data_IF_785379541463
#
_entry.id   IF_785379541463
#
_cell.length_a   1.000
_cell.length_b   1.000
_cell.length_c   1.000
_cell.angle_alpha   90.00
_cell.angle_beta   90.00
_cell.angle_gamma   90.00
#
_symmetry.space_group_name_H-M   'P 1'
#
loop_
_entity.id
_entity.type
_entity.pdbx_description
1 polymer ?
#
# COMPACT_ATOMS: atom_id res chain seq x y z
N UNK A 1 29.01 -1.74 -46.74
CA UNK A 1 29.38 -1.32 -45.25
C UNK A 1 28.04 -0.85 -44.21
N UNK A 2 26.87 -1.86 -44.81
CA UNK A 2 25.64 -1.73 -44.66
C UNK A 2 24.74 -2.15 -44.21
N UNK A 3 25.06 -3.35 -43.52
CA UNK A 3 24.27 -4.10 -42.36
C UNK A 3 24.36 -3.32 -41.15
N UNK A 4 25.34 -2.26 -40.19
CA UNK A 4 25.72 -2.41 -39.25
C UNK A 4 24.68 -0.91 -38.60
N UNK A 5 24.67 0.02 -40.01
CA UNK A 5 23.94 1.06 -40.03
C UNK A 5 22.30 1.21 -40.25
N UNK A 6 21.80 0.32 -41.13
CA UNK A 6 20.03 -0.30 -41.26
C UNK A 6 20.06 -1.38 -39.75
N UNK A 7 20.76 -1.84 -39.41
CA UNK A 7 20.35 -2.41 -37.65
C UNK A 7 20.23 -1.03 -36.87
N UNK A 8 20.99 -0.33 -36.45
CA UNK A 8 21.08 0.87 -36.26
C UNK A 8 19.65 1.88 -36.36
N UNK A 9 19.73 2.00 -37.78
CA UNK A 9 18.09 2.81 -37.83
C UNK A 9 17.18 2.06 -37.93
N UNK A 10 17.00 0.97 -37.83
CA UNK A 10 15.87 -0.10 -37.42
C UNK A 10 15.52 0.24 -35.89
N UNK A 11 16.88 -0.43 -34.70
CA UNK A 11 16.97 0.05 -33.91
C UNK A 11 15.92 1.39 -33.14
N UNK A 12 16.80 2.54 -33.76
CA UNK A 12 16.39 3.86 -33.23
C UNK A 12 14.60 3.87 -33.78
N UNK A 13 14.61 3.42 -35.26
CA UNK A 13 12.86 3.32 -35.70
C UNK A 13 12.43 2.34 -34.46
N UNK A 14 12.57 1.38 -34.25
CA UNK A 14 11.51 1.12 -33.05
C UNK A 14 11.35 1.72 -31.73
N UNK A 15 12.78 2.61 -31.13
CA UNK A 15 12.87 2.82 -30.18
C UNK A 15 11.79 4.07 -30.42
N UNK A 16 11.76 4.78 -31.37
CA UNK A 16 10.66 6.27 -31.57
C UNK A 16 9.24 5.28 -31.71
N UNK A 17 8.99 4.29 -31.98
CA UNK A 17 8.34 3.92 -32.12
C UNK A 17 7.43 3.50 -30.86
N UNK A 18 8.39 3.10 -30.46
CA UNK A 18 7.68 2.48 -28.92
C UNK A 18 7.80 3.86 -27.99
N UNK A 19 8.67 4.73 -28.02
CA UNK A 19 8.45 5.93 -27.24
C UNK A 19 6.88 6.46 -27.56
N UNK A 20 6.39 6.61 -28.71
CA UNK A 20 5.69 7.29 -29.69
C UNK A 20 4.07 6.45 -28.57
N UNK A 21 4.21 5.15 -29.17
CA UNK A 21 3.35 4.19 -28.49
C UNK A 21 3.05 4.45 -27.26
N UNK A 22 4.10 4.91 -26.01
CA UNK A 22 3.52 4.33 -25.06
C UNK A 22 3.32 5.86 -24.66
N UNK A 23 3.66 7.40 -25.38
CA UNK A 23 3.09 8.50 -24.81
C UNK A 23 1.94 8.82 -25.53
N UNK A 24 1.01 8.00 -26.47
CA UNK A 24 -0.05 8.44 -26.82
C UNK A 24 -0.95 7.27 -25.53
N UNK A 25 -0.59 6.39 -24.96
CA UNK A 25 -1.18 5.91 -24.02
C UNK A 25 -1.31 6.37 -23.05
N UNK A 26 -0.58 8.02 -22.70
CA UNK A 26 -0.45 8.34 -21.30
C UNK A 26 -1.54 9.74 -21.47
N UNK A 27 -2.08 9.94 -22.13
CA UNK A 27 -2.77 11.39 -22.03
C UNK A 27 -4.02 11.63 -21.22
N UNK A 28 -4.88 10.52 -20.77
CA UNK A 28 -5.50 10.48 -20.05
C UNK A 28 -5.05 10.04 -18.39
N UNK A 29 -3.98 9.85 -18.41
CA UNK A 29 -3.53 9.30 -17.13
C UNK A 29 -2.90 10.59 -16.35
N UNK A 30 -2.76 10.26 -15.10
CA UNK A 30 -1.94 11.52 -14.00
C UNK A 30 -0.64 11.49 -14.50
N UNK A 31 0.17 13.02 -14.26
CA UNK A 31 1.32 12.88 -14.73
C UNK A 31 2.61 12.03 -14.22
N UNK A 32 3.91 11.72 -14.51
CA UNK A 32 5.08 11.42 -13.92
C UNK A 32 6.32 11.09 -15.09
N UNK A 33 6.63 10.46 -14.03
CA UNK A 33 8.28 10.08 -14.82
C UNK A 33 8.48 9.65 -15.85
N UNK A 34 8.76 10.09 -17.09
CA UNK A 34 8.67 9.89 -18.20
C UNK A 34 9.36 8.02 -18.27
N UNK A 35 8.67 6.71 -18.32
CA UNK A 35 9.19 5.92 -18.34
C UNK A 35 10.22 5.43 -19.69
N UNK A 36 10.86 4.49 -19.58
CA UNK A 36 12.18 4.17 -20.60
C UNK A 36 11.26 2.95 -21.17
N UNK A 37 12.01 2.08 -22.11
CA UNK A 37 11.42 1.12 -23.13
C UNK A 37 12.15 0.13 -22.04
N UNK A 38 10.71 -0.85 -21.70
CA UNK A 38 11.14 -2.12 -20.70
C UNK A 38 11.31 -1.93 -19.23
N UNK A 39 12.18 -1.03 -18.68
CA UNK A 39 12.37 -0.67 -17.45
C UNK A 39 11.42 -0.16 -16.42
N UNK A 40 11.01 0.76 -17.75
CA UNK A 40 9.46 2.12 -17.13
C UNK A 40 10.16 2.86 -16.33
N UNK A 41 9.78 3.47 -15.26
CA UNK A 41 10.49 4.74 -14.16
C UNK A 41 11.06 4.06 -13.18
N UNK A 42 11.52 2.71 -13.25
CA UNK A 42 12.61 2.11 -11.79
C UNK A 42 13.74 2.50 -11.64
N UNK A 43 14.47 3.26 -12.69
CA UNK A 43 15.51 3.99 -12.50
C UNK A 43 15.45 5.42 -12.14
N UNK A 44 14.13 5.90 -11.63
CA UNK A 44 13.86 7.01 -10.52
C UNK A 44 13.82 6.55 -9.34
N UNK A 45 14.09 5.37 -8.70
CA UNK A 45 13.49 4.52 -7.86
C UNK A 45 14.94 4.09 -7.64
N UNK A 46 15.38 4.82 -6.40
CA UNK A 46 16.65 4.68 -5.57
C UNK A 46 16.28 3.10 -5.02
N UNK A 47 17.71 1.94 -4.91
CA UNK A 47 17.65 0.50 -4.51
C UNK A 47 17.42 0.98 -3.05
N UNK A 48 16.94 0.17 -2.06
CA UNK A 48 17.15 0.45 -0.76
C UNK A 48 16.19 1.62 -0.18
N UNK A 49 15.77 2.51 -0.70
CA UNK A 49 15.13 4.02 -1.14
C UNK A 49 14.13 3.95 -1.84
N UNK A 50 12.91 3.08 -1.89
CA UNK A 50 11.27 3.05 -2.20
C UNK A 50 10.34 4.67 -1.51
N UNK A 51 10.27 4.05 -0.25
CA UNK A 51 9.27 5.50 0.37
C UNK A 51 10.23 7.21 0.22
N UNK A 52 10.96 7.50 0.23
CA UNK A 52 11.73 8.31 -0.08
C UNK A 52 12.37 8.92 -1.61
N UNK A 53 12.46 7.76 -2.23
CA UNK A 53 12.18 7.99 -3.78
C UNK A 53 10.58 8.62 -4.41
N UNK A 54 9.31 7.77 -3.55
CA UNK A 54 8.25 8.07 -3.91
C UNK A 54 7.49 9.61 -3.46
N UNK A 55 8.47 9.93 -2.47
CA UNK A 55 7.97 11.37 -1.72
C UNK A 55 8.91 12.15 -2.96
N UNK A 56 9.97 12.06 -3.02
CA UNK A 56 10.61 13.01 -4.24
C UNK A 56 9.80 13.02 -5.29
N UNK A 57 9.38 12.05 -5.93
CA UNK A 57 8.28 12.43 -7.49
C UNK A 57 6.99 12.88 -6.61
N UNK A 58 6.45 12.44 -5.62
CA UNK A 58 5.09 13.82 -4.94
C UNK A 58 5.58 15.36 -4.86
N UNK A 59 6.87 15.48 -4.70
CA UNK A 59 6.94 16.98 -4.56
C UNK A 59 6.99 17.76 -6.06
N UNK A 60 7.36 16.91 -7.35
CA UNK A 60 7.20 16.95 -8.11
C UNK A 60 6.14 17.04 -9.04
N UNK A 61 5.26 15.83 -9.00
CA UNK A 61 4.54 15.61 -10.05
C UNK A 61 2.89 16.05 -8.92
N UNK A 62 2.88 16.44 -7.75
CA UNK A 62 2.01 16.16 -6.77
C UNK A 62 1.21 15.08 -6.59
N UNK A 63 0.10 15.00 -5.58
CA UNK A 63 -0.50 14.27 -5.06
C UNK A 63 -1.15 13.02 -6.05
N UNK A 64 -1.04 13.16 -7.15
CA UNK A 64 -1.50 12.23 -8.06
C UNK A 64 -0.84 11.76 -8.78
N UNK A 65 -0.04 11.05 -9.13
CA UNK A 65 1.07 10.43 -10.52
C UNK A 65 1.17 9.20 -10.64
N UNK A 66 1.53 9.13 -12.07
CA UNK A 66 1.51 7.50 -12.47
C UNK A 66 3.16 7.42 -12.75
N UNK A 67 2.99 5.94 -11.92
CA UNK A 67 4.61 5.37 -12.29
C UNK A 67 4.57 3.98 -12.71
N UNK A 68 6.00 3.60 -13.72
CA UNK A 68 5.65 2.62 -14.46
C UNK A 68 6.67 1.68 -13.62
N UNK A 69 6.26 0.31 -13.25
CA UNK A 69 6.47 -0.67 -13.30
C UNK A 69 6.73 -1.55 -14.29
N UNK A 70 7.90 -1.50 -14.73
CA UNK A 70 8.15 -2.09 -15.86
C UNK A 70 7.13 -1.66 -17.24
N UNK A 71 6.47 -2.29 -17.83
CA UNK A 71 6.03 -1.70 -18.95
C UNK A 71 3.96 -1.25 -18.01
N UNK A 72 3.87 -1.62 -17.26
CA UNK A 72 2.82 -1.51 -16.41
C UNK A 72 2.55 0.01 -15.44
N UNK A 73 1.57 0.87 -15.95
CA UNK A 73 1.26 2.04 -15.21
C UNK A 73 0.78 1.62 -13.83
N UNK A 74 1.22 2.30 -12.92
CA UNK A 74 0.97 2.57 -11.31
C UNK A 74 0.62 3.99 -11.07
N UNK A 75 -0.33 3.87 -10.32
CA UNK A 75 -1.00 5.33 -9.98
C UNK A 75 -0.63 5.12 -8.32
N UNK A 76 0.01 6.11 -8.05
CA UNK A 76 0.22 6.45 -7.05
C UNK A 76 -0.40 7.74 -6.51
N UNK A 77 -0.85 7.66 -4.98
CA UNK A 77 -2.12 8.42 -4.22
C UNK A 77 -0.95 8.95 -3.15
N UNK A 78 -0.47 9.63 -2.81
CA UNK A 78 -0.33 10.37 -1.53
C UNK A 78 -0.42 11.76 -0.97
N UNK A 79 -0.55 11.82 0.09
CA UNK A 79 -1.62 12.90 1.07
C UNK A 79 -2.57 12.45 1.49
N UNK A 80 -3.01 12.90 2.83
CA UNK A 80 -4.54 12.41 4.06
C UNK A 80 -5.82 12.99 2.92
N UNK A 81 -5.71 13.98 2.31
CA UNK A 81 -6.94 14.56 1.77
C UNK A 81 -7.22 13.80 0.06
N UNK A 82 -6.22 12.95 -0.41
CA UNK A 82 -6.42 12.35 -1.44
C UNK A 82 -6.12 10.87 -1.32
N UNK A 83 -5.95 10.36 -0.60
CA UNK A 83 -6.00 8.95 0.17
C UNK A 83 -7.61 8.91 0.36
N UNK A 84 -7.57 9.58 1.63
CA UNK A 84 -9.30 10.39 1.99
C UNK A 84 -10.57 9.75 0.92
N UNK A 85 -10.04 10.96 0.05
CA UNK A 85 -11.55 10.61 -0.73
C UNK A 85 -11.40 9.55 -1.95
N UNK A 86 -10.24 9.02 -2.12
CA UNK A 86 -10.35 7.94 -2.88
C UNK A 86 -10.52 6.20 -2.05
N UNK A 87 -10.14 6.33 -0.81
CA UNK A 87 -10.66 5.13 0.15
C UNK A 87 -11.91 5.10 1.11
N UNK A 88 -12.56 6.35 1.02
CA UNK A 88 -13.33 6.45 2.28
C UNK A 88 -14.27 7.08 1.34
N UNK A 89 -14.19 8.25 0.56
CA UNK A 89 -15.41 8.93 0.24
C UNK A 89 -16.03 7.81 -1.19
N UNK A 90 -14.60 6.89 -2.06
CA UNK A 90 -14.69 6.57 -3.28
C UNK A 90 -14.74 5.10 -3.15
N UNK A 91 -15.01 4.66 -2.03
CA UNK A 91 -14.41 2.92 -1.65
C UNK A 91 -15.25 2.38 -2.85
N UNK A 92 -16.25 2.12 -3.20
CA UNK A 92 -16.65 0.95 -4.07
C UNK A 92 -15.91 0.93 -5.33
N UNK A 93 -15.54 2.48 -5.70
CA UNK A 93 -15.04 2.32 -7.11
C UNK A 93 -13.45 2.12 -7.15
N UNK A 94 -12.63 2.59 -5.41
CA UNK A 94 -11.32 2.09 -5.42
C UNK A 94 -10.98 0.97 -4.26
N UNK A 95 -12.17 0.14 -3.97
CA UNK A 95 -12.05 -0.94 -3.10
C UNK A 95 -12.04 -2.43 -3.95
N UNK A 96 -11.11 -2.81 -4.96
CA UNK A 96 -10.48 -3.21 -5.68
C UNK A 96 -9.19 -4.14 -5.26
N UNK A 97 -8.60 -5.20 -4.71
CA UNK A 97 -7.16 -5.77 -4.63
C UNK A 97 -6.48 -5.56 -5.63
N UNK A 98 -5.37 -4.94 -5.88
CA UNK A 98 -4.56 -4.59 -6.68
C UNK A 98 -3.61 -6.31 -6.73
N UNK A 99 -3.02 -7.03 -7.68
CA UNK A 99 -2.07 -8.08 -7.92
C UNK A 99 -0.80 -7.35 -7.19
N UNK A 100 -0.54 -8.34 -6.19
CA UNK A 100 1.65 -8.05 -5.99
C UNK A 100 1.65 -9.40 -6.80
N UNK A 101 2.11 -9.29 -7.62
CA UNK A 101 2.99 -10.21 -8.87
C UNK A 101 3.47 -11.14 -8.15
N UNK A 102 4.74 -10.67 -6.97
CA UNK A 102 5.65 -11.30 -6.32
C UNK A 102 4.55 -12.60 -5.68
N UNK A 103 3.35 -11.99 -4.39
CA UNK A 103 2.83 -12.69 -4.00
C UNK A 103 1.68 -13.63 -4.16
N UNK A 104 1.20 -13.26 -5.60
CA UNK A 104 0.28 -13.72 -6.51
C UNK A 104 1.58 -14.96 -7.46
N UNK A 105 2.41 -15.43 -6.94
CA UNK A 105 2.98 -16.09 -7.66
C UNK A 105 3.10 -17.53 -6.76
N UNK A 106 2.88 -16.79 -5.88
CA UNK A 106 2.80 -17.83 -4.47
C UNK A 106 1.71 -18.32 -3.93
N UNK A 107 0.32 -17.33 -4.72
CA UNK A 107 -0.92 -17.96 -3.20
C UNK A 107 -1.97 -17.83 -4.84
N UNK A 108 -1.25 -17.66 -6.36
CA UNK A 108 -2.03 -18.04 -7.39
C UNK A 108 -3.42 -17.30 -6.79
N UNK A 109 -2.97 -16.06 -6.27
CA UNK A 109 -4.64 -15.21 -6.17
C UNK A 109 -5.35 -15.59 -4.97
N UNK A 110 -4.96 -16.43 -4.07
CA UNK A 110 -6.05 -17.23 -3.08
C UNK A 110 -5.21 -16.72 -1.73
N UNK A 111 -5.97 -16.44 -0.79
CA UNK A 111 -5.88 -15.82 0.44
C UNK A 111 -6.35 -14.77 0.95
N UNK A 112 -6.08 -14.33 1.92
CA UNK A 112 -7.04 -13.41 2.39
C UNK A 112 -6.42 -11.67 2.52
N UNK A 113 -5.41 -11.79 2.47
CA UNK A 113 -4.68 -10.62 1.65
C UNK A 113 -4.79 -9.88 -0.01
N UNK A 114 -4.78 -11.41 -1.00
CA UNK A 114 -5.13 -10.62 -2.22
C UNK A 114 -6.23 -11.51 -2.83
N UNK A 115 -7.06 -11.78 -2.45
CA UNK A 115 -8.53 -12.74 -2.18
C UNK A 115 -9.72 -11.14 -2.97
N UNK A 116 -10.79 -11.34 -3.89
CA UNK A 116 -11.39 -10.09 -4.31
C UNK A 116 -12.91 -10.61 -4.31
N UNK A 117 -13.76 -10.13 -3.89
CA UNK A 117 -15.11 -10.15 -4.37
C UNK A 117 -15.58 -11.17 -3.60
N UNK A 118 -16.33 -12.41 -4.25
CA UNK A 118 -17.32 -13.63 -2.85
C UNK A 118 -16.37 -13.70 -1.76
N UNK A 119 -15.07 -14.59 -2.58
CA UNK A 119 -13.94 -15.07 -2.00
C UNK A 119 -13.34 -14.26 -0.64
N UNK A 120 -13.46 -13.15 -0.93
CA UNK A 120 -12.46 -12.07 -0.19
C UNK A 120 -13.43 -11.79 1.15
N UNK A 121 -14.67 -11.80 1.09
CA UNK A 121 -16.21 -11.76 1.95
C UNK A 121 -16.08 -13.04 2.75
N UNK A 122 -15.82 -14.15 2.21
CA UNK A 122 -16.31 -15.49 2.94
C UNK A 122 -14.72 -15.61 3.75
N UNK A 123 -14.09 -15.36 2.89
CA UNK A 123 -12.52 -15.70 3.93
C UNK A 123 -12.15 -14.58 4.90
N UNK A 124 -12.60 -13.23 5.20
CA UNK A 124 -12.80 -12.08 5.96
C UNK A 124 -13.95 -12.30 7.48
N UNK A 125 -15.20 -13.26 6.97
CA UNK A 125 -15.83 -13.54 8.01
C UNK A 125 -15.68 -14.67 8.31
N UNK A 126 -14.89 -15.77 7.72
CA UNK A 126 -14.32 -16.89 8.15
C UNK A 126 -13.23 -16.55 9.48
N UNK A 127 -12.22 -15.26 8.99
CA UNK A 127 -11.49 -15.35 9.87
C UNK A 127 -11.58 -14.23 10.73
N UNK A 128 -12.43 -13.22 10.85
CA UNK A 128 -13.06 -12.49 11.51
C UNK A 128 -13.96 -13.48 12.97
N UNK A 129 -14.65 -14.21 12.43
CA UNK A 129 -15.06 -15.22 13.41
C UNK A 129 -14.20 -15.95 14.00
N UNK A 130 -13.40 -16.75 13.84
CA UNK A 130 -12.73 -17.87 13.58
C UNK A 130 -11.08 -17.03 14.72
N UNK A 131 -10.83 -16.18 14.00
CA UNK A 131 -9.37 -15.49 14.44
C UNK A 131 -9.43 -13.76 14.82
N UNK A 132 -10.74 -13.09 15.02
CA UNK A 132 -10.68 -11.95 15.63
C UNK A 132 -10.18 -11.70 16.77
N UNK A 133 -10.59 -10.47 16.73
CA UNK A 133 -10.42 -9.88 18.18
C UNK A 133 -10.94 -10.69 19.49
N UNK A 134 -10.16 -10.89 20.58
CA UNK A 134 -11.11 -11.98 21.77
C UNK A 134 -10.90 -12.96 21.78
N UNK A 135 -10.26 -13.94 21.23
CA UNK A 135 -10.53 -15.18 20.56
C UNK A 135 -8.74 -15.87 21.25
N UNK A 136 -9.40 -17.02 21.88
CA UNK A 136 -8.25 -17.72 23.12
C UNK A 136 -6.99 -18.46 22.29
N UNK A 137 -7.66 -18.79 20.58
CA UNK A 137 -6.47 -18.98 19.66
C UNK A 137 -5.16 -17.88 19.48
N UNK A 138 -5.69 -16.53 19.68
CA UNK A 138 -4.60 -15.11 19.20
C UNK A 138 -4.09 -14.84 21.19
N UNK A 139 -5.30 -14.93 21.83
CA UNK A 139 -5.27 -14.49 23.06
C UNK A 139 -3.61 -14.62 23.60
N UNK A 140 -2.88 -16.05 23.61
CA UNK A 140 -1.93 -16.53 24.22
C UNK A 140 -0.55 -16.02 23.16
N UNK A 141 -0.73 -16.00 22.01
CA UNK A 141 0.42 -14.81 21.18
C UNK A 141 0.54 -13.81 21.57
N UNK A 142 -0.40 -13.18 21.69
CA UNK A 142 -0.71 -11.48 22.31
C UNK A 142 -0.33 -11.27 23.19
N UNK A 143 -0.68 -12.44 24.62
CA UNK A 143 -0.34 -12.34 25.64
C UNK A 143 1.64 -12.86 25.88
N UNK A 144 2.14 -13.22 24.92
CA UNK A 144 3.66 -13.65 24.96
C UNK A 144 4.38 -12.33 24.27
N UNK A 145 3.99 -11.90 23.51
CA UNK A 145 4.08 -10.54 22.37
C UNK A 145 4.70 -9.63 23.98
N UNK A 146 2.84 -9.12 24.05
CA UNK A 146 2.73 -8.01 24.76
C UNK A 146 3.57 -8.31 26.35
N UNK A 147 4.13 -9.12 26.72
CA UNK A 147 4.29 -9.20 27.98
C UNK A 147 5.95 -8.81 27.35
N UNK A 148 6.53 -8.82 26.47
CA UNK A 148 7.82 -8.31 26.01
C UNK A 148 7.82 -7.39 25.18
N UNK A 149 6.62 -6.35 25.00
CA UNK A 149 6.80 -5.10 24.91
C UNK A 149 6.36 -4.52 25.61
N UNK A 150 5.84 -4.78 26.40
CA UNK A 150 5.23 -4.07 28.34
C UNK A 150 6.52 -3.82 28.79
N UNK A 151 7.66 -4.86 28.76
CA UNK A 151 8.33 -4.95 29.78
C UNK A 151 9.64 -4.10 29.06
N UNK A 152 9.50 -3.97 27.30
CA UNK A 152 10.27 -2.25 26.86
C UNK A 152 9.48 -1.64 27.37
N UNK A 153 8.77 -1.20 26.83
CA UNK A 153 7.90 0.10 27.24
C UNK A 153 8.12 0.48 29.10
N UNK A 154 8.29 -0.19 29.67
CA UNK A 154 8.44 -0.34 31.28
C UNK A 154 9.62 0.25 31.63
N UNK A 155 10.74 0.32 30.76
CA UNK A 155 11.75 1.01 31.25
C UNK A 155 11.99 2.31 30.55
N UNK A 156 11.30 2.69 29.57
CA UNK A 156 11.34 3.95 29.04
C UNK A 156 10.34 4.76 29.42
N UNK A 157 9.13 4.75 30.15
CA UNK A 157 7.99 5.73 30.66
C UNK A 157 6.83 5.68 32.41
N UNK A 158 7.45 6.80 32.91
CA UNK A 158 6.97 6.51 34.49
C UNK A 158 5.57 7.22 34.30
N UNK A 159 4.73 7.93 33.31
CA UNK A 159 3.30 7.91 33.31
C UNK A 159 2.71 6.78 32.49
N UNK A 160 3.14 5.79 32.13
CA UNK A 160 2.64 4.71 31.61
C UNK A 160 2.16 3.65 32.66
N UNK A 161 3.16 3.11 33.58
CA UNK A 161 3.52 3.14 34.45
C UNK A 161 2.18 3.46 35.56
N UNK A 162 2.23 4.28 35.88
CA UNK A 162 0.76 4.84 36.70
C UNK A 162 -0.49 4.83 36.26
N UNK A 163 -0.27 4.76 35.21
CA UNK A 163 -1.45 4.68 34.28
C UNK A 163 -2.18 3.00 34.60
N UNK A 164 -1.55 1.85 34.02
CA UNK A 164 -1.39 0.48 34.57
C UNK A 164 -1.57 0.17 36.03
N UNK A 165 -0.91 0.74 36.50
CA UNK A 165 -1.09 0.55 38.13
C UNK A 165 -1.96 1.28 38.46
N UNK A 166 -2.78 2.09 38.24
CA UNK A 166 -3.85 2.76 38.81
C UNK A 166 -4.92 2.46 37.89
N UNK A 167 -4.81 1.41 36.81
CA UNK A 167 -6.74 0.86 35.88
C UNK A 167 -6.37 -0.69 36.44
N UNK A 168 -5.35 -0.98 36.30
CA UNK A 168 -4.99 -3.07 35.94
C UNK A 168 -4.76 -3.22 37.58
N UNK A 169 -3.95 -2.25 38.45
CA UNK A 169 -3.60 -2.85 39.45
C UNK A 169 -2.14 -4.44 38.65
N UNK A 170 -1.85 -4.79 40.30
CA UNK A 170 -0.76 -5.95 39.96
C UNK A 170 -1.49 -7.99 40.31
N UNK A 171 -2.99 -7.76 41.01
CA UNK A 171 -3.30 -8.63 41.04
C UNK A 171 -4.05 -9.71 39.90
N UNK A 172 -3.96 -8.63 39.20
CA UNK A 172 -4.72 -9.41 38.22
C UNK A 172 -4.24 -8.84 36.33
N UNK A 173 -3.69 -9.69 35.27
CA UNK A 173 -4.01 -10.05 34.31
C UNK A 173 -4.87 -8.36 33.19
N UNK A 174 -4.53 -7.40 32.79
CA UNK A 174 -4.42 -6.53 31.41
C UNK A 174 -5.97 -7.34 30.53
N UNK A 175 -6.81 -7.20 30.82
CA UNK A 175 -8.03 -7.76 29.69
C UNK A 175 -8.02 -5.99 28.65
N UNK A 176 -8.62 -6.63 26.90
CA UNK A 176 -9.18 -5.38 26.49
C UNK A 176 -9.82 -4.38 26.91
N UNK A 177 -10.94 -4.95 27.33
CA UNK A 177 -11.83 -4.14 28.29
C UNK A 177 -11.47 -2.94 28.94
N UNK A 178 -10.05 -3.50 29.21
CA UNK A 178 -9.30 -1.71 30.41
C UNK A 178 -9.00 -1.01 29.44
N UNK A 179 -8.95 -0.74 28.19
CA UNK A 179 -8.26 0.30 27.01
C UNK A 179 -9.48 1.58 27.53
N UNK A 180 -10.11 1.13 27.64
CA UNK A 180 -11.61 2.42 27.63
C UNK A 180 -11.02 3.11 28.65
N UNK A 181 -9.90 2.92 29.62
CA UNK A 181 -9.53 3.83 31.06
C UNK A 181 -8.19 3.59 31.20
N UNK A 182 -7.72 3.67 29.79
CA UNK A 182 -6.22 3.94 30.02
C UNK A 182 -5.92 4.84 28.40
N UNK A 183 -6.34 5.60 28.51
CA UNK A 183 -5.78 7.06 26.96
C UNK A 183 -4.31 7.19 26.61
N UNK A 184 -3.73 7.26 28.29
CA UNK A 184 -2.50 7.37 27.82
C UNK A 184 -1.46 6.46 26.86
N UNK A 185 -2.07 5.40 27.35
CA UNK A 185 -1.50 3.79 27.27
C UNK A 185 -2.03 3.51 25.69
N UNK A 186 -3.09 4.10 25.63
CA UNK A 186 -3.53 4.02 23.69
C UNK A 186 -3.19 4.92 23.07
N UNK A 187 -2.72 5.93 23.73
CA UNK A 187 -2.18 7.12 22.88
C UNK A 187 -0.69 6.93 22.81
N UNK A 188 -0.42 5.81 23.55
CA UNK A 188 1.43 5.29 23.15
C UNK A 188 1.12 4.53 21.95
N UNK A 189 0.64 3.58 22.23
CA UNK A 189 -0.08 2.57 21.10
C UNK A 189 -0.04 3.49 19.80
N UNK A 190 -1.10 3.86 19.67
CA UNK A 190 -1.22 4.92 18.17
C UNK A 190 0.06 5.59 18.12
N UNK A 191 0.48 6.11 18.73
CA UNK A 191 2.15 6.66 18.03
C UNK A 191 3.16 5.76 17.11
N UNK A 192 3.33 4.33 18.49
CA UNK A 192 4.01 3.63 17.79
C UNK A 192 3.43 3.22 16.63
N UNK A 193 2.04 2.85 16.30
CA UNK A 193 1.84 2.59 15.28
C UNK A 193 2.09 3.74 13.91
N UNK A 194 1.88 5.34 14.22
CA UNK A 194 2.44 5.99 13.58
C UNK A 194 3.50 6.08 12.85
N UNK A 195 4.46 6.19 14.40
CA UNK A 195 6.21 5.93 13.95
C UNK A 195 6.71 4.73 13.15
N UNK A 196 6.29 3.79 13.30
CA UNK A 196 6.52 2.41 12.82
C UNK A 196 6.36 2.37 11.62
N UNK A 197 5.09 3.37 11.05
CA UNK A 197 4.66 2.82 9.28
C UNK A 197 5.11 1.45 9.02
N UNK A 198 4.10 0.62 9.77
CA UNK A 198 4.16 -0.87 9.62
C UNK A 198 3.74 -1.15 8.39
N UNK A 199 2.85 -0.25 7.41
CA UNK A 199 2.73 -0.50 6.17
C UNK A 199 2.90 0.70 5.43
N UNK A 200 3.96 1.17 4.80
CA UNK A 200 3.96 2.46 4.44
C UNK A 200 3.81 2.53 3.01
N UNK A 201 3.44 1.63 2.40
CA UNK A 201 2.87 1.85 1.09
C UNK A 201 1.42 1.25 1.08
N UNK A 202 0.90 0.60 1.90
CA UNK A 202 -0.43 -0.10 1.66
C UNK A 202 -0.27 -0.97 1.50
N UNK A 203 -1.62 -2.16 1.29
CA UNK A 203 -1.75 -2.76 0.39
C UNK A 203 -1.82 -2.36 -1.20
N UNK A 204 -2.01 -2.34 -2.51
CA UNK A 204 -1.89 -1.81 -3.25
C UNK A 204 -3.80 -2.09 -4.13
N UNK A 205 -4.28 -1.38 -4.07
CA UNK A 205 -5.51 -1.59 -4.73
C UNK A 205 -6.07 -1.60 -6.34
N UNK A 206 -7.29 -1.93 -6.66
CA UNK A 206 -7.45 -1.36 -8.05
C UNK A 206 -8.63 -0.69 -7.92
N UNK A 207 -8.88 0.39 -9.48
CA UNK A 207 -10.34 0.47 -9.87
C UNK A 207 -11.13 -0.84 -10.07
N UNK A 208 -12.52 -0.59 -9.73
CA UNK A 208 -13.31 -1.52 -9.81
C UNK A 208 -14.30 -0.93 -11.19
N UNK A 209 -13.87 -0.21 -11.92
CA UNK A 209 -14.65 0.39 -13.04
C UNK A 209 -13.72 1.49 -13.55
N UNK A 210 -14.05 2.05 -14.56
CA UNK A 210 -13.10 3.49 -15.38
C UNK A 210 -13.64 4.03 -14.58
N UNK A 211 -12.22 5.19 -13.74
CA UNK A 211 -13.04 6.03 -12.80
C UNK A 211 -12.32 7.58 -13.39
N UNK A 212 -12.97 8.40 -13.58
CA UNK A 212 -12.20 10.13 -13.58
C UNK A 212 -11.97 10.46 -11.92
N UNK A 213 -11.37 11.04 -11.98
CA UNK A 213 -10.43 11.13 -10.37
C UNK A 213 -8.93 12.42 -10.45
N UNK A 214 -9.55 12.97 -10.25
CA UNK A 214 -9.01 14.77 -9.90
C UNK A 214 -8.92 15.18 -11.71
N UNK A 215 -9.64 14.99 -12.41
CA UNK A 215 -9.40 15.45 -13.56
C UNK A 215 -8.80 14.50 -14.51
N UNK A 216 -8.30 13.17 -14.07
CA UNK A 216 -7.27 12.19 -14.67
C UNK A 216 -8.11 10.66 -14.73
N UNK A 217 -8.36 10.17 -16.19
CA UNK A 217 -9.37 9.09 -16.01
C UNK A 217 -8.45 7.69 -15.37
N UNK A 218 -8.57 6.89 -15.08
CA UNK A 218 -7.77 6.06 -14.14
C UNK A 218 -8.65 4.47 -14.96
N UNK A 219 -8.23 3.79 -15.83
CA UNK A 219 -8.89 2.79 -16.53
C UNK A 219 -9.07 1.59 -15.78
N UNK A 220 -9.91 0.68 -15.94
CA UNK A 220 -10.09 -0.80 -15.20
C UNK A 220 -9.00 -1.61 -15.64
N UNK A 221 -8.62 -2.46 -15.02
CA UNK A 221 -8.12 -3.78 -15.63
C UNK A 221 -8.56 -4.59 -16.33
N UNK A 222 -8.68 -4.42 -17.76
CA UNK A 222 -9.79 -5.85 -18.61
C UNK A 222 -8.99 -6.84 -18.55
N UNK A 223 -7.72 -7.29 -18.31
CA UNK A 223 -6.60 -7.87 -18.46
C UNK A 223 -5.52 -7.65 -17.22
N UNK A 224 -5.54 -9.28 -16.28
CA UNK A 224 -4.48 -8.85 -15.25
C UNK A 224 -2.79 -9.01 -16.18
N UNK A 225 -2.38 -9.54 -16.87
CA UNK A 225 -1.47 -9.66 -18.21
C UNK A 225 -0.95 -8.24 -18.33
N UNK A 226 -2.15 -6.71 -18.51
CA UNK A 226 -2.12 -6.31 -19.49
C UNK A 226 -1.69 -4.60 -19.62
N UNK A 227 -2.74 -4.40 -18.03
CA UNK A 227 -2.81 -3.36 -17.96
C UNK A 227 -3.23 -2.97 -16.03
N UNK A 228 -2.55 -1.65 -15.61
CA UNK A 228 -2.81 -1.05 -14.45
C UNK A 228 -2.68 -1.60 -13.22
N UNK A 229 -1.46 -2.06 -12.44
CA UNK A 229 -1.37 -1.82 -10.81
C UNK A 229 -1.89 -0.48 -10.29
N UNK A 230 -2.34 -0.33 -9.21
CA UNK A 230 -3.09 1.05 -8.89
C UNK A 230 -2.62 0.99 -7.30
N UNK A 231 -2.15 2.02 -6.76
CA UNK A 231 -2.00 2.88 -5.73
C UNK A 231 -0.88 2.53 -4.98
N UNK A 232 0.62 2.74 -4.83
CA UNK A 232 0.94 2.97 -3.70
C UNK A 232 0.37 4.10 -2.76
N UNK A 233 -0.12 3.70 -1.84
CA UNK A 233 -0.35 4.87 -0.57
C UNK A 233 0.47 5.16 -0.16
N UNK A 234 0.96 6.95 0.08
CA UNK A 234 1.84 7.02 0.94
C UNK A 234 0.98 8.21 1.72
N UNK A 235 0.79 7.53 3.50
CA UNK A 235 0.42 8.34 4.20
C UNK A 235 2.14 9.25 4.51
N UNK A 236 1.56 10.75 4.57
CA UNK A 236 2.68 11.48 5.37
C UNK A 236 2.61 11.49 6.66
N UNK A 237 2.61 10.58 7.72
CA UNK A 237 2.24 10.99 9.08
C UNK A 237 3.46 11.65 9.84
#
# INVERSE_FOLDING_TARGET
MDCTWTAILALICIFVFMTRNTTSRRCHLPPGPTPLPLIGSLLHIQRGALVPSLFKLWDQYGSVYTLYLGSKPAVVLCGYETVKEALVDRRDEFGGRGPIPVLERFTQGYGFILSNGKQWNILRNFTMKNFGFGKKSSEWKIRKEAQCVVEEFRKLNAKLHKEIDHVIGRDREPNYDDRLHMPYTQAVINEIQRFCDVAPLNVPHMVTRDVQFRGYEIPKVRNKWKRSLAFVILDKS
#
